data_IF_588197815615
#
_entry.id   IF_588197815615
#
_cell.length_a   1.000
_cell.length_b   1.000
_cell.length_c   1.000
_cell.angle_alpha   90.00
_cell.angle_beta   90.00
_cell.angle_gamma   90.00
#
_symmetry.space_group_name_H-M   'P 1'
#
loop_
_entity.id
_entity.type
_entity.pdbx_description
1 polymer ?
#
# COMPACT_ATOMS: atom_id res chain seq x y z
N UNK A 1 45.18 -14.44 43.55
CA UNK A 1 45.51 -15.97 44.48
C UNK A 1 46.43 -16.59 44.54
N UNK A 2 45.94 -17.87 43.46
CA UNK A 2 47.44 -18.65 43.29
C UNK A 2 49.35 -18.08 43.08
N UNK A 3 49.06 -17.20 42.27
CA UNK A 3 50.55 -15.76 41.78
C UNK A 3 51.10 -15.37 43.84
N UNK A 4 50.20 -15.23 44.32
CA UNK A 4 50.55 -14.54 45.85
C UNK A 4 50.80 -15.42 46.55
N UNK A 5 49.96 -16.71 46.49
CA UNK A 5 50.61 -17.90 47.26
C UNK A 5 51.84 -18.64 47.13
N UNK A 6 52.10 -18.64 45.64
CA UNK A 6 53.58 -19.28 44.89
C UNK A 6 54.56 -18.39 45.46
N UNK A 7 54.67 -16.62 45.32
CA UNK A 7 55.13 -15.60 45.77
C UNK A 7 55.66 -16.16 46.96
N UNK A 8 54.89 -15.87 48.22
CA UNK A 8 54.78 -15.93 49.57
C UNK A 8 55.62 -17.37 49.82
N UNK A 9 55.33 -18.42 49.00
CA UNK A 9 56.09 -19.85 49.48
C UNK A 9 57.78 -19.78 48.84
N UNK A 10 57.73 -19.36 47.87
CA UNK A 10 59.14 -18.55 46.81
C UNK A 10 59.93 -17.79 48.44
N UNK A 11 59.16 -16.53 49.46
CA UNK A 11 59.98 -16.25 50.22
C UNK A 11 60.23 -16.64 51.13
N UNK A 12 59.60 -17.51 51.83
CA UNK A 12 59.78 -18.92 52.71
C UNK A 12 60.69 -20.08 52.50
N UNK A 13 61.51 -20.40 51.10
CA UNK A 13 61.93 -21.16 50.81
C UNK A 13 61.69 -22.43 50.76
N UNK A 14 59.89 -22.36 50.34
CA UNK A 14 59.46 -23.90 50.02
C UNK A 14 59.35 -23.81 48.51
N UNK A 15 59.22 -22.96 47.27
CA UNK A 15 59.45 -22.91 46.15
C UNK A 15 60.48 -22.25 45.71
N UNK A 16 61.05 -22.85 44.65
CA UNK A 16 61.83 -21.81 43.71
C UNK A 16 61.53 -20.99 42.85
N UNK A 17 61.95 -20.22 42.14
CA UNK A 17 61.51 -19.05 40.90
C UNK A 17 60.82 -19.84 39.79
N UNK A 18 61.47 -20.84 39.69
CA UNK A 18 60.95 -21.55 38.73
C UNK A 18 60.20 -22.36 38.56
N UNK A 19 58.97 -22.53 39.98
CA UNK A 19 58.06 -22.85 40.33
C UNK A 19 56.88 -21.98 40.18
N UNK A 20 56.89 -20.62 40.60
CA UNK A 20 56.20 -19.89 40.03
C UNK A 20 55.84 -19.64 38.36
N UNK A 21 57.16 -19.75 37.67
CA UNK A 21 56.84 -19.93 36.43
C UNK A 21 56.27 -20.85 35.51
N UNK A 22 56.31 -22.06 36.67
CA UNK A 22 55.73 -23.12 36.11
C UNK A 22 53.66 -23.05 36.22
N UNK A 23 53.67 -22.43 37.55
CA UNK A 23 51.95 -22.17 38.05
C UNK A 23 51.83 -21.35 37.17
N UNK A 24 52.28 -20.10 36.92
CA UNK A 24 52.06 -19.30 35.97
C UNK A 24 51.55 -19.84 34.38
N UNK A 25 52.36 -20.48 33.89
CA UNK A 25 52.02 -20.79 32.73
C UNK A 25 51.01 -22.47 33.02
N UNK A 26 51.31 -23.31 33.96
CA UNK A 26 49.55 -23.70 33.99
C UNK A 26 48.40 -22.85 34.03
N UNK A 27 48.54 -21.79 34.74
CA UNK A 27 47.23 -20.74 34.94
C UNK A 27 46.80 -20.50 33.15
N UNK A 28 48.03 -20.28 32.88
CA UNK A 28 47.54 -19.83 31.23
C UNK A 28 47.13 -21.06 30.54
N UNK A 29 47.37 -22.00 30.40
CA UNK A 29 47.36 -23.39 29.98
C UNK A 29 45.85 -23.77 29.97
N UNK A 30 44.84 -23.62 30.98
CA UNK A 30 44.24 -23.39 31.54
C UNK A 30 42.69 -22.86 31.48
N UNK A 31 43.20 -21.50 31.26
CA UNK A 31 42.65 -20.64 31.21
C UNK A 31 41.93 -20.41 29.67
N UNK A 32 42.93 -20.54 28.82
CA UNK A 32 42.46 -20.70 27.81
C UNK A 32 41.45 -21.70 27.15
N UNK A 33 41.39 -22.91 27.46
CA UNK A 33 40.23 -23.98 27.05
C UNK A 33 38.95 -23.10 27.70
N UNK A 34 38.82 -22.81 29.11
CA UNK A 34 38.20 -22.10 29.75
C UNK A 34 37.27 -21.30 28.92
N UNK A 35 38.41 -20.09 28.59
CA UNK A 35 37.66 -19.02 27.68
C UNK A 35 36.94 -19.99 26.79
N UNK A 36 37.51 -20.36 25.77
CA UNK A 36 36.55 -21.14 24.68
C UNK A 36 35.27 -21.79 25.32
N UNK A 37 35.40 -21.93 25.98
CA UNK A 37 34.14 -23.05 26.32
C UNK A 37 32.99 -21.36 26.86
N UNK A 38 33.49 -20.44 27.40
CA UNK A 38 32.47 -19.11 27.23
C UNK A 38 32.07 -18.96 26.04
N UNK A 39 32.99 -19.08 24.88
CA UNK A 39 32.77 -18.93 23.18
C UNK A 39 31.80 -19.47 22.84
N UNK A 40 32.40 -20.98 23.05
CA UNK A 40 30.58 -22.02 22.81
C UNK A 40 29.75 -21.65 23.36
N UNK A 41 29.58 -21.59 24.80
CA UNK A 41 28.42 -21.51 25.19
C UNK A 41 27.79 -20.02 24.81
N UNK A 42 28.14 -18.88 24.60
CA UNK A 42 27.86 -17.65 23.78
C UNK A 42 27.05 -18.05 22.58
N UNK A 43 27.80 -18.55 21.51
CA UNK A 43 27.45 -18.96 20.25
C UNK A 43 25.99 -20.20 19.97
N UNK A 44 26.45 -21.16 21.17
CA UNK A 44 25.35 -22.25 20.95
C UNK A 44 24.03 -20.83 21.66
N UNK A 45 24.20 -20.44 22.55
CA UNK A 45 22.57 -19.32 22.78
C UNK A 45 22.46 -18.71 21.54
N UNK A 46 23.14 -18.04 20.81
CA UNK A 46 22.78 -17.21 19.71
C UNK A 46 22.07 -18.09 18.40
N UNK A 47 22.31 -19.19 18.56
CA UNK A 47 22.31 -20.05 17.81
C UNK A 47 20.57 -20.64 17.86
N UNK A 48 20.64 -21.02 19.14
CA UNK A 48 19.34 -21.33 19.96
C UNK A 48 18.20 -20.32 19.68
N UNK A 49 18.42 -18.85 19.69
CA UNK A 49 17.59 -17.87 19.88
C UNK A 49 17.32 -17.68 18.47
N UNK A 50 18.29 -17.66 17.48
CA UNK A 50 18.24 -17.27 15.85
C UNK A 50 16.95 -18.38 15.56
N UNK A 51 17.48 -19.67 15.71
CA UNK A 51 16.45 -20.79 15.45
C UNK A 51 15.10 -20.94 16.06
N UNK A 52 14.86 -20.19 17.15
CA UNK A 52 13.85 -19.71 17.98
C UNK A 52 12.58 -18.56 16.91
N UNK A 53 13.14 -17.69 17.06
CA UNK A 53 12.96 -16.95 15.98
C UNK A 53 12.97 -16.97 14.41
N UNK A 54 13.53 -17.81 13.73
CA UNK A 54 13.25 -18.60 12.60
C UNK A 54 11.55 -19.19 12.58
N UNK A 55 12.11 -20.39 13.68
CA UNK A 55 10.86 -21.02 13.73
C UNK A 55 8.93 -20.54 14.17
N UNK A 56 9.50 -19.51 14.76
CA UNK A 56 8.66 -18.24 14.75
C UNK A 56 8.07 -17.67 13.89
N UNK A 57 9.02 -17.29 12.88
CA UNK A 57 7.79 -17.09 11.37
C UNK A 57 7.17 -18.20 11.23
N UNK A 58 7.81 -18.98 11.13
CA UNK A 58 7.08 -20.14 10.54
C UNK A 58 5.37 -20.40 11.27
N UNK A 59 5.54 -19.86 12.26
CA UNK A 59 4.15 -19.90 13.18
C UNK A 59 3.57 -18.82 12.96
N UNK A 60 3.72 -17.93 12.15
CA UNK A 60 3.00 -16.45 12.09
C UNK A 60 1.70 -16.72 10.98
N UNK A 61 0.67 -16.69 11.69
CA UNK A 61 -0.49 -16.54 11.14
C UNK A 61 -1.36 -15.57 10.32
N UNK A 62 -1.60 -15.73 9.26
CA UNK A 62 -2.25 -15.07 8.21
C UNK A 62 -3.43 -14.15 9.02
N UNK A 63 -3.49 -13.03 9.19
CA UNK A 63 -4.57 -12.30 10.00
C UNK A 63 -5.64 -12.22 9.41
N UNK A 64 -5.53 -12.49 7.97
CA UNK A 64 -6.84 -12.42 7.05
C UNK A 64 -6.68 -14.23 6.05
N UNK A 65 -7.41 -15.01 6.39
CA UNK A 65 -7.83 -16.07 5.60
C UNK A 65 -8.49 -16.64 5.20
N UNK A 66 -8.68 -17.33 3.86
CA UNK A 66 -9.84 -17.87 3.28
C UNK A 66 -11.48 -18.49 4.31
N UNK A 67 -11.98 -18.03 4.39
CA UNK A 67 -13.06 -19.52 5.39
C UNK A 67 -13.04 -20.68 4.49
N UNK A 68 -12.93 -21.65 5.44
CA UNK A 68 -13.20 -23.14 4.39
C UNK A 68 -14.35 -23.38 3.29
N UNK A 69 -14.95 -22.49 3.89
CA UNK A 69 -16.18 -22.76 2.35
C UNK A 69 -16.27 -21.65 1.75
N UNK A 70 -15.45 -20.26 1.51
CA UNK A 70 -14.80 -19.25 0.67
C UNK A 70 -15.07 -19.69 -0.71
N UNK A 71 -16.14 -18.86 -1.27
CA UNK A 71 -16.55 -18.85 -2.36
C UNK A 71 -15.85 -18.24 -3.55
N UNK A 72 -15.73 -18.56 -4.55
CA UNK A 72 -15.38 -17.57 -6.22
C UNK A 72 -15.80 -16.47 -6.47
N UNK A 73 -15.82 -15.24 -6.64
CA UNK A 73 -16.50 -14.51 -7.04
C UNK A 73 -16.96 -14.65 -8.78
N UNK A 74 -18.33 -14.51 -9.03
CA UNK A 74 -18.79 -14.81 -10.35
C UNK A 74 -17.67 -13.82 -11.30
N UNK A 75 -17.99 -14.33 -12.57
CA UNK A 75 -17.45 -13.02 -13.26
C UNK A 75 -18.39 -12.13 -13.71
N UNK A 76 -18.03 -11.01 -14.45
CA UNK A 76 -19.28 -10.15 -14.75
C UNK A 76 -19.24 -8.86 -13.88
N UNK A 77 -20.35 -7.97 -14.65
CA UNK A 77 -20.03 -6.68 -13.44
C UNK A 77 -20.66 -6.82 -11.35
N UNK A 78 -19.55 -6.23 -11.57
CA UNK A 78 -19.69 -6.12 -9.63
C UNK A 78 -20.48 -4.90 -9.05
N UNK A 79 -21.29 -5.22 -8.09
CA UNK A 79 -21.92 -4.26 -7.51
C UNK A 79 -21.07 -4.31 -5.54
N UNK A 80 -20.95 -3.20 -5.44
CA UNK A 80 -20.60 -2.84 -4.11
C UNK A 80 -21.18 -2.48 -3.01
N UNK A 81 -21.56 -2.88 -1.81
CA UNK A 81 -22.45 -2.78 -1.06
C UNK A 81 -21.68 -2.56 0.06
N UNK A 82 -21.52 -1.21 1.00
CA UNK A 82 -20.79 -1.45 2.42
C UNK A 82 -22.20 -1.47 3.37
N UNK A 83 -22.48 -2.06 4.13
CA UNK A 83 -23.42 -1.87 5.33
C UNK A 83 -23.25 -2.21 6.55
N UNK A 84 -23.38 -0.10 6.79
CA UNK A 84 -23.19 0.21 9.04
C UNK A 84 -21.80 -0.22 9.13
N UNK A 85 -20.92 -0.18 8.16
CA UNK A 85 -19.10 -0.01 8.60
C UNK A 85 -19.01 0.36 9.29
N UNK A 86 -18.29 -0.29 10.53
CA UNK A 86 -17.49 -0.12 11.40
C UNK A 86 -16.00 -0.49 11.41
N UNK A 87 -14.90 0.22 11.60
CA UNK A 87 -13.76 -0.26 11.86
C UNK A 87 -12.35 0.51 12.42
N UNK A 88 -11.80 0.45 13.58
CA UNK A 88 -10.60 -0.04 14.08
C UNK A 88 -9.21 -0.20 13.33
N UNK A 89 -8.33 0.59 13.01
CA UNK A 89 -6.84 -0.40 13.25
C UNK A 89 -6.70 -0.30 14.66
N UNK A 90 -6.55 -0.06 15.25
CA UNK A 90 -6.76 0.22 17.03
C UNK A 90 -8.22 0.48 17.46
N UNK A 91 -8.46 -0.91 18.47
CA UNK A 91 -9.74 -0.85 19.23
C UNK A 91 -9.99 0.47 20.33
N UNK A 92 -8.84 1.41 20.31
CA UNK A 92 -9.27 2.26 21.28
C UNK A 92 -9.48 3.77 20.06
N UNK A 93 -8.98 3.66 19.20
CA UNK A 93 -9.58 4.89 17.65
C UNK A 93 -10.32 4.35 16.61
N UNK A 94 -11.55 4.55 16.74
CA UNK A 94 -12.53 3.68 15.66
C UNK A 94 -12.04 4.91 14.85
N UNK A 95 -12.12 4.34 13.24
CA UNK A 95 -11.86 5.24 12.04
C UNK A 95 -13.01 5.46 11.28
N UNK A 96 -14.26 4.42 11.07
CA UNK A 96 -15.13 4.31 10.47
C UNK A 96 -16.41 4.14 11.57
N UNK A 97 -17.51 4.71 11.53
CA UNK A 97 -18.33 4.89 11.94
C UNK A 97 -19.97 4.48 11.39
N UNK A 98 -20.57 3.30 11.44
CA UNK A 98 -21.78 2.91 10.48
C UNK A 98 -21.67 3.28 9.01
N UNK A 99 -20.39 3.02 8.39
CA UNK A 99 -20.60 3.76 7.07
C UNK A 99 -21.64 3.10 6.40
N UNK A 100 -22.37 3.43 5.91
CA UNK A 100 -23.88 2.74 4.58
C UNK A 100 -23.65 3.39 3.72
N UNK A 101 -23.41 3.19 2.59
CA UNK A 101 -23.23 3.74 0.85
C UNK A 101 -23.28 2.19 -0.12
N UNK A 102 -23.97 2.49 -1.31
CA UNK A 102 -23.77 1.52 -2.36
C UNK A 102 -22.94 1.90 -3.80
N UNK A 103 -22.47 1.34 -4.56
CA UNK A 103 -21.81 1.41 -5.77
C UNK A 103 -22.22 -0.16 -6.69
N UNK A 104 -23.72 0.59 -7.81
CA UNK A 104 -23.97 -0.16 -8.34
C UNK A 104 -23.44 -0.31 -9.45
N UNK A 105 -23.69 -1.42 -9.90
CA UNK A 105 -22.76 -2.18 -11.10
C UNK A 105 -22.67 -1.55 -12.12
N UNK A 106 -21.13 -0.62 -12.54
CA UNK A 106 -21.07 -0.06 -14.28
C UNK A 106 -20.88 1.77 -13.49
N UNK A 107 -21.39 2.21 -12.25
CA UNK A 107 -21.47 3.44 -11.20
C UNK A 107 -20.04 3.74 -11.34
N UNK A 108 -20.00 5.08 -11.48
CA UNK A 108 -19.02 5.85 -10.16
C UNK A 108 -19.62 6.65 -8.49
N UNK A 109 -18.99 5.88 -8.37
CA UNK A 109 -19.48 7.12 -6.30
C UNK A 109 -17.49 7.34 -5.88
N UNK A 110 -17.85 8.08 -5.91
CA UNK A 110 -16.92 9.51 -5.18
C UNK A 110 -16.64 9.76 -3.59
N UNK A 111 -15.85 9.48 -3.12
CA UNK A 111 -15.90 10.02 -1.60
C UNK A 111 -14.38 10.90 -1.54
N UNK A 112 -15.44 12.06 -0.83
CA UNK A 112 -14.68 13.25 -0.34
C UNK A 112 -14.36 13.36 1.48
N UNK A 113 -13.60 14.77 1.78
CA UNK A 113 -13.65 14.83 2.72
C UNK A 113 -12.42 14.95 3.05
N UNK A 114 -12.28 15.72 4.47
CA UNK A 114 -10.76 16.52 5.21
C UNK A 114 -9.65 14.86 4.92
N UNK A 115 -8.51 15.38 5.45
CA UNK A 115 -7.41 14.50 5.50
C UNK A 115 -7.66 13.47 6.71
N UNK A 116 -7.20 12.29 7.38
CA UNK A 116 -7.63 11.27 8.24
C UNK A 116 -9.51 10.97 8.31
N UNK A 117 -10.30 11.49 7.34
CA UNK A 117 -11.77 11.40 7.37
C UNK A 117 -12.03 9.85 7.13
N UNK A 118 -11.03 9.05 6.58
CA UNK A 118 -10.93 7.36 6.95
C UNK A 118 -11.37 6.98 4.77
N UNK A 119 -11.25 7.86 4.62
CA UNK A 119 -11.44 8.19 2.62
C UNK A 119 -10.61 6.55 2.54
N UNK A 120 -9.09 6.39 2.22
CA UNK A 120 -8.08 5.18 1.94
C UNK A 120 -8.32 3.84 2.92
N UNK A 121 -9.19 4.17 4.11
CA UNK A 121 -9.61 2.49 4.09
C UNK A 121 -10.54 2.58 4.03
N UNK A 122 -11.45 2.87 3.46
CA UNK A 122 -12.62 2.45 2.51
C UNK A 122 -11.82 1.44 1.69
N UNK A 123 -10.65 2.24 0.83
CA UNK A 123 -9.91 1.24 -0.35
C UNK A 123 -9.62 -0.41 0.18
N UNK A 124 -9.04 0.00 1.38
CA UNK A 124 -8.45 -1.19 2.03
C UNK A 124 -9.40 -1.71 2.40
N UNK A 125 -10.18 -1.71 3.00
CA UNK A 125 -11.21 -2.88 3.42
C UNK A 125 -12.13 -3.45 2.17
N UNK A 126 -12.02 -2.61 0.86
CA UNK A 126 -13.02 -3.14 -0.30
C UNK A 126 -11.75 -3.79 -0.82
N UNK A 127 -10.55 -3.97 -1.08
CA UNK A 127 -9.66 -5.16 -1.25
C UNK A 127 -9.28 -6.12 -0.25
N UNK A 128 -9.98 -5.60 0.95
CA UNK A 128 -9.88 -6.99 1.83
C UNK A 128 -8.35 -7.00 2.48
N UNK A 129 -7.65 -5.64 2.92
CA UNK A 129 -6.85 -6.07 3.59
C UNK A 129 -6.91 -6.25 5.04
N UNK A 130 -7.94 -5.62 5.22
CA UNK A 130 -8.77 -6.24 6.82
C UNK A 130 -9.94 -6.23 6.52
N UNK A 131 -10.60 -7.24 7.77
CA UNK A 131 -11.71 -7.27 7.75
C UNK A 131 -12.28 -6.62 8.59
N UNK A 132 -13.53 -6.03 8.43
CA UNK A 132 -14.54 -5.20 9.19
C UNK A 132 -15.01 -5.95 10.53
N UNK A 133 -14.83 -4.72 11.78
CA UNK A 133 -15.41 -4.97 12.97
C UNK A 133 -16.96 -5.45 13.01
N UNK A 134 -17.40 -4.21 12.38
CA UNK A 134 -19.12 -4.25 12.55
C UNK A 134 -19.76 -3.95 11.01
N UNK A 135 -20.75 -4.37 11.08
CA UNK A 135 -21.44 -4.73 9.84
C UNK A 135 -20.96 -5.25 8.68
N UNK A 136 -21.16 -5.30 7.18
CA UNK A 136 -20.74 -6.29 5.87
C UNK A 136 -20.00 -5.46 4.96
N UNK A 137 -18.90 -5.66 4.44
CA UNK A 137 -18.86 -5.11 2.55
C UNK A 137 -19.25 -6.56 1.99
N UNK A 138 -20.07 -6.16 0.81
CA UNK A 138 -20.88 -7.02 0.33
C UNK A 138 -20.34 -6.81 -1.48
N UNK A 139 -19.79 -7.81 -2.16
CA UNK A 139 -19.83 -7.73 -3.78
C UNK A 139 -20.78 -8.35 -4.48
N UNK A 140 -21.87 -8.41 -5.00
CA UNK A 140 -22.37 -8.89 -5.90
C UNK A 140 -23.51 -10.02 -4.77
N UNK A 141 -24.00 -8.94 -3.77
CA UNK A 141 -24.52 -9.75 -2.44
C UNK A 141 -23.52 -10.44 -1.52
N UNK A 142 -22.47 -11.40 -2.03
CA UNK A 142 -21.55 -12.14 -1.07
C UNK A 142 -20.66 -10.85 -0.09
N UNK A 143 -20.82 -11.24 1.06
CA UNK A 143 -19.39 -10.60 2.03
C UNK A 143 -18.17 -11.04 1.56
N UNK A 144 -17.35 -10.15 2.11
CA UNK A 144 -16.11 -10.33 1.16
C UNK A 144 -15.39 -11.60 2.21
N UNK A 145 -15.93 -11.57 3.30
CA UNK A 145 -15.51 -12.41 4.31
C UNK A 145 -15.79 -14.04 3.80
N UNK A 146 -16.52 -14.53 2.86
CA UNK A 146 -16.98 -15.41 2.34
C UNK A 146 -16.60 -15.61 1.00
N UNK A 147 -15.84 -14.66 0.69
CA UNK A 147 -15.13 -14.82 -1.02
C UNK A 147 -13.84 -15.48 -0.71
N UNK A 148 -13.15 -15.93 -2.03
CA UNK A 148 -11.56 -16.69 -1.86
C UNK A 148 -10.90 -15.28 -2.06
N UNK A 149 -9.82 -14.47 -1.35
CA UNK A 149 -9.26 -13.43 -1.76
C UNK A 149 -8.45 -13.21 -2.88
N UNK A 150 -8.25 -14.68 -3.67
CA UNK A 150 -7.71 -14.14 -4.99
C UNK A 150 -8.63 -14.25 -5.72
N UNK A 151 -10.09 -14.53 -6.15
CA UNK A 151 -11.14 -13.72 -7.07
C UNK A 151 -11.57 -12.56 -6.81
N UNK A 152 -11.53 -12.31 -5.33
CA UNK A 152 -12.35 -10.55 -5.42
C UNK A 152 -11.41 -9.99 -5.81
N UNK A 153 -9.81 -9.96 -5.44
CA UNK A 153 -8.63 -9.38 -5.72
C UNK A 153 -8.28 -9.63 -7.31
N UNK A 154 -9.06 -10.54 -8.40
CA UNK A 154 -8.58 -10.83 -9.34
C UNK A 154 -9.51 -9.89 -9.71
N UNK A 155 -10.67 -9.27 -9.69
CA UNK A 155 -11.74 -8.46 -10.04
C UNK A 155 -12.06 -7.36 -9.68
N UNK A 156 -10.63 -7.06 -8.60
CA UNK A 156 -10.75 -5.60 -8.23
C UNK A 156 -9.15 -5.15 -8.73
N UNK A 157 -8.91 -4.24 -9.33
CA UNK A 157 -7.33 -3.29 -10.09
C UNK A 157 -8.03 -1.91 -8.63
N UNK A 158 -6.34 -1.37 -8.22
CA UNK A 158 -6.37 -0.08 -7.44
C UNK A 158 -4.98 0.52 -8.30
N UNK A 159 -5.37 2.31 -8.29
CA UNK A 159 -4.55 2.82 -9.04
C UNK A 159 -4.07 3.80 -7.60
N UNK A 160 -3.30 3.76 -7.03
CA UNK A 160 -2.80 4.13 -5.78
C UNK A 160 -2.05 5.70 -6.44
N UNK A 161 -2.24 6.81 -5.28
CA UNK A 161 -1.51 7.86 -4.86
C UNK A 161 -0.11 7.89 -5.66
N UNK A 162 0.29 7.07 -5.12
CA UNK A 162 2.00 6.80 -5.32
C UNK A 162 2.24 5.77 -6.26
N UNK A 163 2.67 5.33 -7.48
CA UNK A 163 3.08 4.79 -8.01
C UNK A 163 4.23 3.87 -7.86
N UNK A 164 4.64 2.69 -7.34
CA UNK A 164 5.85 1.89 -7.34
C UNK A 164 6.38 1.36 -8.48
N UNK A 165 6.81 1.42 -8.95
CA UNK A 165 8.03 0.78 -10.43
C UNK A 165 9.09 0.01 -10.07
N UNK A 166 9.36 -1.20 -10.56
CA UNK A 166 10.15 -2.38 -10.62
C UNK A 166 11.08 -1.59 -11.13
N UNK A 167 12.28 -2.22 -10.56
CA UNK A 167 13.48 -1.58 -11.17
C UNK A 167 13.75 -2.44 -12.95
N UNK A 168 13.08 -2.62 -13.36
CA UNK A 168 13.14 -3.21 -15.00
C UNK A 168 12.27 -2.11 -15.90
N UNK A 169 12.18 -3.42 -17.19
CA UNK A 169 11.53 -2.58 -18.61
C UNK A 169 10.09 -1.81 -18.01
N UNK A 170 9.78 -1.21 -18.67
CA UNK A 170 8.24 0.06 -18.81
C UNK A 170 7.60 -1.24 -19.17
N UNK A 171 7.47 -2.43 -20.12
CA UNK A 171 6.86 -3.46 -20.61
C UNK A 171 6.90 -4.40 -19.38
N UNK A 172 7.70 -4.56 -18.50
CA UNK A 172 7.42 -5.46 -17.56
C UNK A 172 6.68 -4.52 -16.44
N UNK A 173 7.08 -3.41 -16.31
CA UNK A 173 6.15 -2.89 -15.34
C UNK A 173 4.66 -2.38 -15.29
N UNK A 174 4.24 -2.73 -17.03
CA UNK A 174 2.59 -2.49 -17.72
C UNK A 174 2.26 -4.05 -17.51
N UNK A 175 2.87 -4.93 -18.10
CA UNK A 175 2.81 -6.37 -17.78
C UNK A 175 2.47 -6.98 -16.37
N UNK A 176 3.17 -6.35 -15.08
CA UNK A 176 2.79 -6.35 -13.89
C UNK A 176 1.35 -7.00 -12.98
N UNK A 177 0.34 -6.03 -14.27
CA UNK A 177 -0.96 -5.84 -13.94
C UNK A 177 -1.58 -7.00 -14.78
N UNK A 178 -1.42 -8.14 -15.58
CA UNK A 178 -1.79 -9.11 -15.89
C UNK A 178 -0.32 -10.03 -16.25
N UNK A 179 0.50 -10.78 -15.37
CA UNK A 179 1.63 -11.84 -16.17
C UNK A 179 1.41 -12.29 -17.34
N UNK A 180 0.54 -12.99 -17.55
CA UNK A 180 -0.38 -13.44 -18.76
C UNK A 180 -0.06 -12.88 -20.37
N UNK A 181 -0.21 -11.51 -19.80
CA UNK A 181 -0.88 -10.49 -21.38
C UNK A 181 0.40 -11.15 -22.09
N UNK A 182 0.07 -10.66 -23.70
CA UNK A 182 1.03 -10.86 -24.54
C UNK A 182 0.90 -9.63 -24.81
N UNK A 183 2.29 -9.80 -26.07
CA UNK A 183 2.86 -8.06 -26.59
C UNK A 183 1.45 -6.96 -26.81
N UNK A 184 0.97 -7.59 -27.51
CA UNK A 184 -0.17 -6.79 -28.19
C UNK A 184 -1.06 -6.09 -27.09
N UNK A 185 -1.40 -6.97 -26.26
CA UNK A 185 -2.13 -6.49 -24.83
C UNK A 185 -2.03 -5.44 -23.90
N UNK A 186 -0.50 -5.45 -23.90
CA UNK A 186 0.58 -4.49 -23.15
C UNK A 186 0.26 -3.24 -23.83
N UNK A 187 0.67 -3.35 -25.03
CA UNK A 187 0.64 -2.30 -26.05
C UNK A 187 -0.65 -1.86 -25.89
N UNK A 188 -1.86 -2.30 -26.52
CA UNK A 188 -3.11 -1.82 -26.08
C UNK A 188 -3.36 -0.70 -24.48
N UNK A 189 -3.26 -1.78 -24.11
CA UNK A 189 -3.36 -0.91 -22.37
C UNK A 189 -2.21 0.64 -22.49
N UNK A 190 -1.30 0.55 -22.75
CA UNK A 190 -0.37 1.64 -23.10
C UNK A 190 -1.23 2.61 -23.29
N UNK A 191 -1.60 2.20 -25.03
CA UNK A 191 -2.49 3.32 -25.99
C UNK A 191 -2.94 3.41 -25.17
N UNK A 192 -4.27 2.75 -24.52
CA UNK A 192 -5.20 3.64 -23.79
C UNK A 192 -5.52 4.37 -22.52
N UNK A 193 -3.83 4.24 -21.83
CA UNK A 193 -3.26 4.91 -20.88
C UNK A 193 -2.55 6.34 -21.03
N UNK A 194 -2.60 6.40 -22.65
CA UNK A 194 -1.70 7.89 -23.49
C UNK A 194 -0.40 7.39 -23.21
N UNK A 195 0.28 6.25 -22.84
CA UNK A 195 1.58 6.56 -22.85
C UNK A 195 2.13 6.54 -24.48
N UNK A 196 1.40 5.77 -25.38
CA UNK A 196 2.48 5.91 -26.58
C UNK A 196 3.72 6.46 -26.85
N UNK A 197 2.88 8.13 -26.88
CA UNK A 197 3.60 9.33 -27.18
C UNK A 197 5.28 9.36 -26.80
N UNK A 198 4.59 8.99 -25.19
CA UNK A 198 5.80 9.02 -24.65
C UNK A 198 7.27 7.95 -24.78
N UNK A 199 6.08 6.49 -24.74
CA UNK A 199 7.00 5.76 -24.89
C UNK A 199 8.24 5.86 -26.87
N UNK A 200 7.28 6.29 -27.59
CA UNK A 200 7.78 6.70 -28.96
C UNK A 200 9.19 7.37 -28.16
N UNK A 201 9.63 8.28 -27.40
CA UNK A 201 10.66 9.23 -27.39
C UNK A 201 11.67 8.84 -26.80
N UNK A 202 11.56 7.41 -25.89
CA UNK A 202 12.23 7.06 -25.13
C UNK A 202 13.14 5.80 -25.96
N UNK A 203 14.65 5.93 -25.84
CA UNK A 203 15.82 5.09 -26.45
C UNK A 203 15.28 3.92 -26.71
N UNK A 204 15.33 3.23 -25.92
CA UNK A 204 14.83 1.92 -25.80
C UNK A 204 12.86 1.09 -26.24
N UNK A 205 12.29 2.39 -26.44
CA UNK A 205 11.05 2.23 -25.70
C UNK A 205 10.52 1.34 -24.80
N UNK A 206 9.57 0.45 -25.27
CA UNK A 206 9.13 -0.74 -24.11
C UNK A 206 10.24 -1.12 -23.26
N UNK A 207 11.30 -1.34 -23.89
CA UNK A 207 12.21 -1.87 -23.08
C UNK A 207 13.09 -1.07 -22.47
N UNK A 208 13.02 -0.06 -22.43
CA UNK A 208 13.56 1.18 -21.61
C UNK A 208 13.54 0.84 -20.33
N UNK A 209 14.48 0.60 -19.49
CA UNK A 209 14.76 0.18 -17.83
C UNK A 209 14.54 1.62 -16.94
N UNK A 210 13.20 1.30 -15.87
CA UNK A 210 12.80 2.39 -15.74
C UNK A 210 12.52 1.97 -13.94
N UNK A 211 12.53 3.37 -12.93
CA UNK A 211 12.64 2.65 -11.11
C UNK A 211 13.79 3.29 -10.74
N UNK A 212 14.27 3.14 -9.52
CA UNK A 212 15.57 3.56 -8.80
C UNK A 212 16.54 3.67 -9.52
N UNK A 213 16.62 2.44 -10.01
CA UNK A 213 18.25 2.36 -11.26
C UNK A 213 18.08 2.66 -12.73
N UNK A 214 17.08 3.19 -12.96
CA UNK A 214 16.65 3.40 -14.64
C UNK A 214 16.71 4.95 -14.84
N UNK A 215 15.81 4.95 -15.82
CA UNK A 215 14.91 5.97 -15.73
C UNK A 215 13.79 6.08 -15.12
N UNK A 216 14.12 7.45 -14.60
CA UNK A 216 13.30 8.16 -13.58
C UNK A 216 11.36 8.99 -13.95
N UNK A 217 10.85 8.67 -13.87
CA UNK A 217 9.19 8.76 -14.78
C UNK A 217 8.95 10.06 -13.97
N UNK A 218 8.56 11.11 -14.35
CA UNK A 218 7.52 12.04 -14.12
C UNK A 218 6.37 11.61 -13.17
N UNK A 219 5.90 12.40 -12.32
CA UNK A 219 4.60 11.41 -11.46
C UNK A 219 3.57 11.58 -12.07
N UNK A 220 2.96 12.09 -14.01
CA UNK A 220 2.01 11.63 -14.34
C UNK A 220 2.23 10.63 -15.18
N UNK A 221 3.90 10.24 -15.62
CA UNK A 221 4.00 8.83 -16.41
C UNK A 221 3.88 7.99 -15.51
N UNK A 222 4.04 7.83 -14.31
CA UNK A 222 3.79 6.80 -13.33
C UNK A 222 2.20 6.47 -12.89
N UNK A 223 1.25 7.86 -13.29
CA UNK A 223 -0.18 7.38 -12.92
C UNK A 223 -0.48 6.60 -14.47
N UNK A 224 0.10 6.98 -15.59
CA UNK A 224 -0.32 6.64 -16.71
C UNK A 224 0.10 5.13 -16.14
N UNK A 225 1.44 4.56 -15.81
CA UNK A 225 1.46 3.50 -15.82
C UNK A 225 0.85 2.46 -14.72
N UNK A 226 -0.23 3.19 -13.86
CA UNK A 226 -0.47 2.31 -13.29
C UNK A 226 -2.34 2.08 -13.74
N UNK A 227 -2.55 3.11 -14.24
CA UNK A 227 -3.84 3.24 -14.80
C UNK A 227 -3.52 1.99 -16.35
N UNK A 228 -2.31 1.58 -17.23
CA UNK A 228 -2.12 0.85 -18.11
C UNK A 228 -2.46 -0.44 -17.37
N UNK A 229 -1.51 -0.79 -16.05
CA UNK A 229 -1.38 -1.83 -15.74
C UNK A 229 -3.42 -2.07 -14.99
N UNK A 230 -3.85 -1.32 -14.20
CA UNK A 230 -5.33 -1.83 -14.14
C UNK A 230 -5.92 -2.11 -14.98
N UNK A 231 -5.89 -1.36 -16.63
CA UNK A 231 -6.53 -1.71 -17.99
C UNK A 231 -6.35 -2.84 -18.35
N UNK A 232 -5.02 -2.87 -17.95
CA UNK A 232 -4.56 -4.48 -18.38
C UNK A 232 -5.10 -5.72 -17.79
N UNK A 233 -5.60 -5.47 -16.38
CA UNK A 233 -5.99 -6.39 -15.42
C UNK A 233 -7.59 -6.69 -16.26
N UNK A 234 -8.21 -5.78 -16.57
CA UNK A 234 -9.75 -5.74 -17.20
C UNK A 234 -10.60 -5.65 -15.62
N UNK A 235 -10.83 -5.72 -14.53
CA UNK A 235 -10.85 -5.78 -13.70
C UNK A 235 -12.60 -5.63 -13.60
N UNK A 236 -13.85 -5.81 -13.24
CA UNK A 236 -14.91 -5.34 -12.76
C UNK A 236 -14.98 -4.40 -11.86
N UNK A 237 -14.07 -4.32 -10.92
CA UNK A 237 -14.34 -3.22 -9.79
C UNK A 237 -12.89 -2.04 -10.20
N UNK A 238 -12.89 -0.71 -10.15
CA UNK A 238 -12.10 -0.02 -10.13
C UNK A 238 -11.84 0.86 -8.84
N UNK A 239 -10.77 0.85 -8.18
CA UNK A 239 -10.63 1.29 -7.19
C UNK A 239 -9.73 3.08 -7.40
N UNK A 240 -9.35 4.13 -7.42
CA UNK A 240 -8.39 5.21 -7.23
C UNK A 240 -8.43 5.80 -5.85
N UNK A 241 -7.27 5.79 -5.66
CA UNK A 241 -6.94 6.54 -4.43
C UNK A 241 -5.79 7.29 -4.27
N UNK A 242 -6.82 8.80 -4.80
CA UNK A 242 -5.86 9.88 -4.67
C UNK A 242 -5.14 9.76 -5.35
N UNK A 243 -5.23 9.68 -6.87
CA UNK A 243 -4.33 9.20 -8.31
C UNK A 243 -3.69 10.45 -8.70
N UNK A 244 -4.77 11.79 -8.43
CA UNK A 244 -4.00 12.96 -9.12
C UNK A 244 -2.95 14.16 -8.32
N UNK A 245 -3.23 13.60 -6.76
CA UNK A 245 -2.49 14.73 -5.49
C UNK A 245 -1.46 15.12 -6.26
N UNK A 246 -0.37 14.81 -6.64
CA UNK A 246 0.56 15.03 -6.77
C UNK A 246 1.27 15.66 -7.78
N UNK A 247 0.39 15.78 -8.56
CA UNK A 247 0.21 16.15 -10.58
C UNK A 247 0.36 18.01 -10.37
N UNK A 248 0.91 18.71 -11.23
CA UNK A 248 0.47 20.16 -11.87
C UNK A 248 -0.77 20.17 -12.64
N UNK A 249 -1.78 20.97 -12.72
CA UNK A 249 -3.06 21.55 -13.39
C UNK A 249 -3.03 20.70 -14.77
N UNK A 250 -2.48 20.73 -15.73
CA UNK A 250 -2.15 20.76 -16.90
C UNK A 250 -2.00 18.57 -17.32
N UNK A 251 -1.55 17.96 -16.18
CA UNK A 251 -1.08 16.51 -16.17
C UNK A 251 -2.06 15.90 -15.44
N UNK A 252 -3.11 17.02 -14.29
CA UNK A 252 -4.06 16.59 -13.55
C UNK A 252 -5.35 16.07 -14.38
N UNK A 253 -5.69 17.29 -15.56
CA UNK A 253 -6.72 17.03 -16.37
C UNK A 253 -6.79 16.15 -17.49
N UNK A 254 -5.57 15.92 -17.88
CA UNK A 254 -5.19 14.46 -18.98
C UNK A 254 -5.58 13.19 -17.98
N UNK A 255 -4.90 12.92 -16.92
CA UNK A 255 -5.53 12.07 -16.11
C UNK A 255 -6.66 12.07 -15.61
N UNK A 256 -7.38 12.61 -15.34
CA UNK A 256 -8.78 12.79 -15.15
C UNK A 256 -9.71 11.89 -16.25
N UNK A 257 -9.27 12.87 -17.31
CA UNK A 257 -10.02 12.00 -18.42
C UNK A 257 -10.31 10.74 -18.92
N UNK A 258 -8.38 10.39 -18.89
CA UNK A 258 -8.21 9.28 -18.64
C UNK A 258 -8.76 8.01 -17.69
N UNK A 259 -8.71 8.82 -16.42
CA UNK A 259 -9.49 7.82 -15.32
C UNK A 259 -11.07 7.49 -15.60
N UNK A 260 -11.99 8.28 -16.14
CA UNK A 260 -12.86 8.72 -16.92
C UNK A 260 -13.30 7.70 -17.67
N UNK A 261 -12.24 7.24 -18.95
CA UNK A 261 -12.25 6.36 -19.61
C UNK A 261 -12.36 5.53 -18.99
N UNK A 262 -11.57 4.88 -18.12
CA UNK A 262 -11.13 3.77 -17.59
C UNK A 262 -12.12 3.07 -16.88
N UNK A 263 -12.81 4.03 -15.72
CA UNK A 263 -13.96 4.11 -15.44
C UNK A 263 -15.47 3.05 -16.30
N UNK A 264 -15.50 3.94 -17.82
CA UNK A 264 -16.60 3.48 -18.54
C UNK A 264 -16.99 2.02 -18.11
N UNK A 265 -18.30 1.46 -18.20
CA UNK A 265 -18.23 0.06 -18.04
C UNK A 265 -18.11 -0.66 -16.66
N UNK A 266 -17.28 0.16 -15.88
CA UNK A 266 -16.93 -0.74 -14.93
C UNK A 266 -17.62 -0.25 -13.34
N UNK A 267 -17.51 -0.79 -12.28
CA UNK A 267 -18.04 0.14 -11.06
C UNK A 267 -16.75 0.57 -10.25
N UNK A 268 -16.51 1.55 -10.24
CA UNK A 268 -15.49 2.38 -10.02
C UNK A 268 -16.01 3.18 -8.38
N UNK A 269 -14.98 3.10 -7.23
CA UNK A 269 -14.51 3.50 -6.09
C UNK A 269 -13.72 4.92 -6.12
N UNK A 270 -13.61 6.04 -6.17
CA UNK A 270 -13.30 7.54 -6.26
C UNK A 270 -12.94 7.95 -4.98
N UNK A 271 -11.21 8.09 -4.74
CA UNK A 271 -11.14 8.70 -3.45
C UNK A 271 -10.16 9.46 -3.48
N UNK A 272 -10.94 11.15 -3.61
CA UNK A 272 -10.31 12.36 -4.12
C UNK A 272 -10.28 13.06 -2.95
N UNK A 273 -8.77 13.63 -3.02
CA UNK A 273 -8.14 15.21 -2.30
C UNK A 273 -8.68 16.39 -3.17
N UNK A 274 -9.00 16.46 -4.21
CA UNK A 274 -9.31 17.13 -5.15
C UNK A 274 -10.99 17.16 -6.15
N UNK A 275 -11.56 18.30 -5.89
CA UNK A 275 -13.01 18.11 -6.00
C UNK A 275 -13.26 18.53 -7.42
N UNK A 276 -12.28 18.63 -8.07
CA UNK A 276 -12.52 18.85 -9.63
C UNK A 276 -12.74 17.04 -10.15
N UNK A 277 -11.64 16.45 -9.54
CA UNK A 277 -11.81 14.97 -9.90
C UNK A 277 -13.03 14.26 -9.93
N UNK A 278 -13.96 14.92 -9.41
CA UNK A 278 -15.59 13.47 -8.99
C UNK A 278 -16.39 14.72 -9.19
N UNK A 279 -16.57 15.57 -10.05
CA UNK A 279 -17.90 16.54 -10.63
C UNK A 279 -18.56 15.42 -11.38
N UNK A 280 -18.24 14.86 -12.19
CA UNK A 280 -18.74 13.40 -13.35
C UNK A 280 -18.91 12.55 -12.23
N UNK A 281 -18.68 12.36 -11.26
CA UNK A 281 -19.27 11.22 -10.36
C UNK A 281 -20.90 10.71 -10.04
N UNK A 282 -21.43 9.44 -10.76
CA UNK A 282 -23.01 9.51 -10.36
C UNK A 282 -23.27 9.67 -8.52
N UNK A 283 -22.57 9.19 -7.79
CA UNK A 283 -22.81 10.16 -6.88
C UNK A 283 -21.61 10.76 -6.03
N UNK A 284 -21.65 11.14 -5.30
CA UNK A 284 -20.40 11.98 -3.98
C UNK A 284 -21.01 11.64 -3.25
N UNK A 285 -20.15 11.08 -2.11
CA UNK A 285 -19.89 10.83 -0.50
C UNK A 285 -18.75 12.04 0.00
N UNK A 286 -19.49 12.56 1.09
CA UNK A 286 -18.83 13.30 1.71
C UNK A 286 -18.62 13.06 3.44
N UNK A 287 -17.60 12.55 3.48
CA UNK A 287 -17.03 11.54 5.14
C UNK A 287 -16.28 12.63 5.66
N UNK A 288 -17.01 12.58 6.63
CA UNK A 288 -16.21 13.42 7.88
C UNK A 288 -16.08 12.57 9.12
N UNK A 289 -14.89 12.72 10.08
CA UNK A 289 -14.73 11.78 11.65
C UNK A 289 -15.28 10.32 11.08
N UNK A 290 -14.81 9.79 10.18
CA UNK A 290 -15.59 8.50 9.96
C UNK A 290 -17.22 8.42 9.41
N UNK A 291 -18.06 9.35 9.43
CA UNK A 291 -19.23 9.09 8.97
C UNK A 291 -19.93 10.04 8.06
N UNK A 292 -20.78 9.70 6.84
CA UNK A 292 -21.28 9.97 5.95
C UNK A 292 -22.17 11.08 6.39
N UNK A 293 -21.56 12.59 5.85
CA UNK A 293 -22.50 13.57 6.52
C UNK A 293 -23.31 14.33 5.26
N UNK A 294 -23.09 14.15 3.70
CA UNK A 294 -23.51 14.27 3.01
C UNK A 294 -23.26 13.30 1.51
N UNK A 295 -24.60 13.47 0.91
CA UNK A 295 -24.42 12.40 -0.49
C UNK A 295 -25.44 12.33 -1.45
N UNK A 296 -25.01 12.79 -2.88
CA UNK A 296 -25.81 13.69 -4.35
C UNK A 296 -24.98 13.47 -4.97
N UNK A 297 -25.36 14.24 -6.42
CA UNK A 297 -24.72 14.88 -7.07
C UNK A 297 -23.59 15.99 -6.86
N UNK A 298 -23.01 16.38 -8.02
CA UNK A 298 -22.03 17.58 -7.56
C UNK A 298 -22.98 18.52 -7.38
N UNK A 299 -24.09 19.21 -8.28
CA UNK A 299 -24.87 20.59 -8.65
C UNK A 299 -25.63 20.91 -7.23
N UNK A 300 -26.72 19.13 -6.99
CA UNK A 300 -27.44 19.35 -5.89
C UNK A 300 -26.38 19.49 -4.28
N UNK A 301 -25.72 19.22 -4.24
CA UNK A 301 -24.60 19.14 -2.87
C UNK A 301 -23.78 20.75 -3.27
N UNK A 302 -23.44 21.15 -4.23
CA UNK A 302 -23.35 22.90 -4.37
C UNK A 302 -24.55 23.62 -3.99
N UNK A 303 -25.66 23.08 -4.28
CA UNK A 303 -27.31 24.09 -4.56
C UNK A 303 -27.42 23.83 -2.40
N UNK A 304 -26.95 22.68 -2.22
CA UNK A 304 -27.23 22.73 -0.66
C UNK A 304 -26.38 23.59 0.18
N UNK A 305 -25.38 24.05 -0.24
CA UNK A 305 -24.65 25.16 0.92
C UNK A 305 -23.85 24.66 1.73
N UNK A 306 -23.92 23.01 2.12
CA UNK A 306 -23.22 22.31 3.42
C UNK A 306 -21.90 22.28 3.18
N UNK A 307 -21.15 21.15 3.93
CA UNK A 307 -20.05 20.64 4.01
C UNK A 307 -19.13 20.57 2.66
N UNK A 308 -20.13 19.91 1.01
CA UNK A 308 -19.41 19.85 0.08
C UNK A 308 -18.77 20.73 -0.39
N UNK A 309 -20.05 22.37 -0.55
CA UNK A 309 -20.23 23.17 -1.30
C UNK A 309 -18.68 24.44 -0.66
N UNK A 310 -18.83 24.29 0.87
CA UNK A 310 -17.65 24.91 1.60
C UNK A 310 -16.00 24.31 0.99
N UNK A 311 -16.02 23.23 1.41
CA UNK A 311 -15.03 22.68 0.72
C UNK A 311 -14.13 22.65 -0.89
N UNK A 312 -15.30 22.99 -1.85
CA UNK A 312 -15.56 23.62 -3.01
C UNK A 312 -15.12 24.75 -3.15
N UNK A 313 -15.34 25.92 -2.19
CA UNK A 313 -14.92 27.02 -1.91
C UNK A 313 -13.64 27.56 -2.03
N UNK A 314 -13.58 26.60 -1.00
CA UNK A 314 -11.86 27.03 -0.41
C UNK A 314 -10.88 26.14 -1.52
N UNK A 315 -11.33 25.49 -1.80
CA UNK A 315 -10.63 24.43 -2.97
C UNK A 315 -10.64 25.66 -3.83
N UNK A 316 -11.21 26.35 -4.81
CA UNK A 316 -11.14 26.98 -5.66
C UNK A 316 -10.64 28.43 -5.35
N UNK A 317 -10.45 29.05 -4.05
CA UNK A 317 -9.66 30.07 -3.70
C UNK A 317 -8.32 29.66 -3.37
N UNK A 318 -8.05 28.53 -2.84
CA UNK A 318 -6.39 28.53 -3.27
C UNK A 318 -6.04 28.01 -4.63
N UNK A 319 -6.84 27.40 -5.78
CA UNK A 319 -6.58 27.59 -7.04
C UNK A 319 -6.23 29.27 -7.78
N UNK A 320 -6.43 29.95 -7.03
CA UNK A 320 -6.98 31.41 -7.41
C UNK A 320 -5.59 31.83 -6.93
N UNK A 321 -5.79 31.75 -5.84
CA UNK A 321 -4.11 32.05 -4.61
C UNK A 321 -2.96 31.86 -5.13
N UNK A 322 -3.05 30.53 -5.82
CA UNK A 322 -1.93 29.97 -6.71
C UNK A 322 -1.61 30.33 -7.96
N UNK A 323 -2.57 30.57 -8.45
CA UNK A 323 -2.49 31.22 -10.13
C UNK A 323 -1.79 32.84 -10.11
N UNK A 324 -2.23 33.35 -9.21
CA UNK A 324 -2.09 35.07 -8.91
C UNK A 324 -0.58 35.09 -8.57
N UNK A 325 0.07 34.00 -7.75
CA UNK A 325 1.72 33.92 -7.45
C UNK A 325 2.26 33.61 -8.30
N UNK A 326 1.82 32.95 -9.32
CA UNK A 326 2.78 32.65 -10.31
C UNK A 326 2.99 33.06 -11.49
N UNK A 327 2.41 35.02 -12.11
CA UNK A 327 2.58 35.70 -12.89
C UNK A 327 3.63 36.63 -12.24
N UNK A 328 4.65 36.01 -13.27
CA UNK A 328 5.67 36.77 -13.05
C UNK A 328 5.60 38.79 -12.97
N UNK A 329 6.40 39.57 -12.04
CA UNK A 329 5.81 40.61 -12.51
C UNK A 329 6.44 41.76 -13.37
#
# INVERSE_FOLDING_TARGET
>A
AMMWQAAARVATGEMTIGDIVLVNAFMIQLYIPLNFLGVIYRELRQALTDIERMFGLLHEQREIADAPDAVELPAGPASVRFERVGFAYDPKRPILHEVDFEIPAGHTVAVVGHSGSGKSTLARLLYRFYDVQQGAIRVNGHDLRALRQNSLRAAIAIVPQDTVLFNDTLFYNIQYGRPSAERAEVEAAARAAQLEDFIRRLPDGYDTRVGERGLKLSGGEKQRVAIARALLKDPAILIFDEATSALDSRTEKAIQAQMALAAQGRTALVIAHRLSTVMDADEIIVLDQGRIVERGRHAALLARGGAYAQMWLLQQQQERDAGDASKPA
#
